data_IF_767100152986
#
_entry.id   IF_767100152986
#
_cell.length_a   1.000
_cell.length_b   1.000
_cell.length_c   1.000
_cell.angle_alpha   90.00
_cell.angle_beta   90.00
_cell.angle_gamma   90.00
#
_symmetry.space_group_name_H-M   'P 1'
#
loop_
_entity.id
_entity.type
_entity.pdbx_description
1 polymer ?
#
# COMPACT_ATOMS: atom_id res chain seq x y z
N UNK A 1 -9.62 -21.09 -4.49
CA UNK A 1 -10.41 -20.86 -3.23
C UNK A 1 -10.34 -22.14 -3.63
N UNK A 2 -10.63 -23.45 -2.85
CA UNK A 2 -10.93 -24.56 -2.58
C UNK A 2 -12.20 -24.70 -2.07
N UNK A 3 -12.84 -25.58 -2.72
CA UNK A 3 -14.31 -25.96 -2.06
C UNK A 3 -14.07 -27.45 -1.51
N UNK A 4 -14.91 -27.46 -0.08
CA UNK A 4 -15.35 -29.02 0.04
C UNK A 4 -16.72 -29.51 -0.78
N UNK A 5 -16.41 -30.45 -1.86
CA UNK A 5 -17.87 -31.46 -2.58
C UNK A 5 -19.12 -31.78 -1.78
N UNK A 6 -18.61 -31.77 -0.35
CA UNK A 6 -19.88 -32.28 0.49
C UNK A 6 -20.22 -31.10 1.19
N UNK A 7 -19.42 -29.74 1.36
CA UNK A 7 -20.62 -28.71 2.47
C UNK A 7 -20.31 -28.74 3.20
N UNK A 8 -19.26 -29.37 3.89
CA UNK A 8 -19.00 -29.86 5.15
C UNK A 8 -18.11 -28.95 5.49
N UNK A 9 -16.99 -28.56 5.22
CA UNK A 9 -16.18 -26.99 5.29
C UNK A 9 -16.39 -25.98 5.33
N UNK A 10 -15.84 -24.74 5.78
CA UNK A 10 -15.79 -23.58 4.99
C UNK A 10 -14.87 -23.70 3.38
N UNK A 11 -14.87 -22.92 2.77
CA UNK A 11 -13.96 -22.56 1.59
C UNK A 11 -12.71 -22.19 2.19
N UNK A 12 -11.57 -22.67 1.93
CA UNK A 12 -10.42 -22.18 2.01
C UNK A 12 -10.11 -20.32 1.81
N UNK A 13 -9.21 -19.83 2.10
CA UNK A 13 -8.73 -18.46 2.31
C UNK A 13 -8.60 -18.14 0.26
N UNK A 14 -8.51 -16.87 -0.02
CA UNK A 14 -8.20 -16.65 -1.32
C UNK A 14 -6.67 -16.16 -1.27
N UNK A 15 -5.79 -17.13 -2.04
CA UNK A 15 -4.61 -16.58 -2.04
C UNK A 15 -4.01 -15.95 -3.36
N UNK A 16 -3.43 -15.11 -3.22
CA UNK A 16 -2.97 -14.53 -4.44
C UNK A 16 -1.27 -14.16 -4.45
N UNK A 17 -0.72 -14.44 -5.75
CA UNK A 17 0.58 -14.20 -5.71
C UNK A 17 1.02 -13.13 -6.82
N UNK A 18 2.09 -12.24 -6.62
CA UNK A 18 2.61 -11.66 -7.94
C UNK A 18 3.89 -11.81 -8.47
N UNK A 19 3.67 -11.63 -9.98
CA UNK A 19 4.98 -12.74 -10.41
C UNK A 19 5.41 -11.28 -11.93
N UNK A 20 7.01 -11.01 -11.53
CA UNK A 20 7.53 -9.93 -12.09
C UNK A 20 8.07 -10.67 -13.63
N UNK A 21 7.59 -10.34 -14.36
CA UNK A 21 8.30 -10.70 -15.67
C UNK A 21 9.16 -9.61 -16.62
N UNK A 22 10.23 -9.44 -16.68
CA UNK A 22 11.31 -8.81 -17.00
C UNK A 22 10.85 -7.25 -16.47
N UNK A 23 10.92 -6.67 -14.90
CA UNK A 23 9.96 -5.91 -14.42
C UNK A 23 11.16 -5.38 -13.79
N UNK A 24 12.36 -4.88 -13.77
CA UNK A 24 13.31 -4.54 -12.85
C UNK A 24 12.72 -3.29 -12.34
N UNK A 25 12.90 -3.05 -10.50
CA UNK A 25 12.47 -2.25 -9.93
C UNK A 25 13.85 -1.74 -9.01
N UNK A 26 13.90 -0.26 -8.86
CA UNK A 26 14.65 0.67 -7.97
C UNK A 26 14.59 0.92 -6.81
N UNK A 27 13.05 0.81 -5.82
CA UNK A 27 12.43 0.71 -4.94
C UNK A 27 11.65 -0.50 -4.93
N UNK A 28 11.30 -0.66 -3.59
CA UNK A 28 10.04 -1.40 -3.10
C UNK A 28 8.69 -1.43 -4.01
N UNK A 29 8.49 -2.59 -3.95
CA UNK A 29 7.26 -2.77 -4.82
C UNK A 29 5.94 -3.31 -4.20
N UNK A 30 4.93 -2.75 -4.23
CA UNK A 30 3.45 -2.97 -3.62
C UNK A 30 2.85 -3.61 -4.98
N UNK A 31 2.38 -4.88 -4.38
CA UNK A 31 0.94 -5.59 -5.25
C UNK A 31 0.13 -5.41 -4.15
N UNK A 32 -1.24 -5.08 -5.17
CA UNK A 32 -2.60 -4.85 -4.37
C UNK A 32 -3.80 -5.44 -5.39
N UNK A 33 -4.33 -6.79 -4.88
CA UNK A 33 -4.73 -7.32 -5.79
C UNK A 33 -6.47 -7.35 -5.13
N UNK A 34 -7.78 -7.36 -5.58
CA UNK A 34 -8.99 -8.12 -5.18
C UNK A 34 -10.06 -7.41 -5.90
N UNK A 35 -11.30 -8.20 -6.24
CA UNK A 35 -12.18 -7.90 -7.05
C UNK A 35 -12.87 -6.32 -6.94
N UNK A 36 -12.65 -5.68 -6.09
CA UNK A 36 -13.27 -4.49 -6.33
C UNK A 36 -12.14 -3.05 -5.83
N UNK A 37 -10.85 -3.33 -5.86
CA UNK A 37 -9.44 -2.44 -5.30
C UNK A 37 -9.52 -1.63 -6.27
N UNK A 38 -9.59 -1.51 -7.81
CA UNK A 38 -9.29 -0.83 -8.95
C UNK A 38 -10.78 0.36 -8.69
N UNK A 39 -11.85 -0.12 -8.42
CA UNK A 39 -13.06 0.43 -8.28
C UNK A 39 -12.98 1.71 -6.85
N UNK A 40 -12.10 1.25 -6.36
CA UNK A 40 -11.66 1.93 -5.20
C UNK A 40 -10.68 3.58 -5.42
N UNK A 41 -9.57 3.11 -5.88
CA UNK A 41 -8.85 3.87 -6.51
C UNK A 41 -9.34 4.55 -7.60
N UNK A 42 -10.37 4.24 -8.19
CA UNK A 42 -11.11 4.89 -9.58
C UNK A 42 -12.00 6.08 -8.72
N UNK A 43 -12.11 6.13 -7.81
CA UNK A 43 -12.70 7.00 -6.55
C UNK A 43 -14.45 6.99 -6.53
N UNK A 44 -14.59 5.29 -6.13
CA UNK A 44 -15.43 5.03 -5.33
C UNK A 44 -15.24 4.67 -4.15
N UNK A 45 -16.15 5.39 -3.27
CA UNK A 45 -15.91 4.90 -1.34
C UNK A 45 -16.75 3.75 -1.36
N UNK A 46 -15.86 2.76 -1.46
CA UNK A 46 -15.82 1.34 -1.25
C UNK A 46 -14.90 1.15 -0.08
N UNK A 47 -15.21 0.12 -0.13
CA UNK A 47 -14.19 -0.67 1.37
C UNK A 47 -13.90 -2.43 0.79
N UNK A 48 -13.21 -2.26 -0.19
CA UNK A 48 -12.90 -3.60 -0.47
C UNK A 48 -12.09 -4.47 0.25
N UNK A 49 -12.14 -5.74 0.18
CA UNK A 49 -11.14 -6.71 0.92
C UNK A 49 -10.19 -7.48 -0.49
N UNK A 50 -8.78 -7.61 -0.29
CA UNK A 50 -8.21 -7.62 -1.40
C UNK A 50 -6.52 -8.11 -0.55
N UNK A 51 -5.70 -8.81 -1.34
CA UNK A 51 -4.31 -9.38 -1.21
C UNK A 51 -3.67 -7.71 -1.09
N UNK A 52 -2.49 -7.48 -0.21
CA UNK A 52 -0.88 -7.16 -0.31
C UNK A 52 -0.09 -7.61 -0.47
N UNK A 53 0.85 -6.98 -1.16
CA UNK A 53 2.24 -7.80 -1.45
C UNK A 53 2.95 -6.72 -1.12
N UNK A 54 4.35 -7.05 -0.27
CA UNK A 54 5.49 -6.10 -0.87
C UNK A 54 6.49 -6.86 -0.77
N UNK A 55 7.29 -6.06 -1.73
CA UNK A 55 8.49 -6.79 -2.81
C UNK A 55 9.86 -5.86 -2.26
N UNK A 56 10.78 -6.08 -2.36
CA UNK A 56 12.15 -5.32 -2.20
C UNK A 56 12.44 -5.25 -3.78
N UNK A 57 13.77 -4.59 -4.18
CA UNK A 57 13.97 -3.98 -5.60
C UNK A 57 14.55 -4.92 -6.37
N UNK A 58 14.92 -6.56 -5.98
CA UNK A 58 14.99 -7.59 -6.67
C UNK A 58 13.79 -8.76 -6.73
N UNK A 59 12.50 -8.31 -6.79
CA UNK A 59 11.72 -8.80 -6.16
C UNK A 59 10.97 -9.72 -5.53
N UNK A 60 12.04 -9.97 -4.72
CA UNK A 60 11.93 -10.88 -3.59
C UNK A 60 10.79 -10.29 -2.47
N UNK A 61 9.57 -11.32 -2.36
CA UNK A 61 8.41 -10.93 -1.44
C UNK A 61 9.23 -11.04 0.27
N UNK A 62 8.53 -9.64 0.87
CA UNK A 62 9.21 -9.42 2.25
C UNK A 62 7.56 -9.80 2.54
N UNK A 63 6.80 -9.52 2.48
CA UNK A 63 5.49 -10.24 3.54
C UNK A 63 4.15 -9.63 2.42
N UNK A 64 3.45 -10.42 3.22
CA UNK A 64 1.78 -10.22 2.58
C UNK A 64 0.80 -10.75 3.68
N UNK A 65 -0.26 -9.75 3.30
CA UNK A 65 -1.70 -10.08 3.94
C UNK A 65 -2.78 -9.96 3.25
N UNK A 66 -3.63 -10.19 3.65
CA UNK A 66 -5.07 -10.10 3.10
C UNK A 66 -6.09 -9.20 4.18
N UNK A 67 -6.44 -8.07 4.03
CA UNK A 67 -7.00 -6.57 4.58
C UNK A 67 -8.17 -6.17 3.83
N UNK A 68 -8.15 -5.14 4.75
CA UNK A 68 -9.07 -4.19 3.72
C UNK A 68 -8.90 -2.87 3.07
N UNK A 69 -8.84 -2.41 2.19
CA UNK A 69 -8.66 -0.95 1.68
C UNK A 69 -9.65 -0.10 1.84
N UNK A 70 -8.94 1.32 2.28
CA UNK A 70 -9.96 2.36 2.55
C UNK A 70 -9.40 3.37 1.96
N UNK A 71 -10.08 4.35 1.66
CA UNK A 71 -9.78 5.86 0.81
C UNK A 71 -9.41 6.52 2.01
N UNK A 72 -7.92 6.90 1.53
CA UNK A 72 -6.72 8.12 2.24
C UNK A 72 -6.85 9.66 1.39
N UNK A 73 -6.92 10.47 2.13
CA UNK A 73 -6.87 11.53 1.80
C UNK A 73 -8.61 12.41 1.84
N UNK A 74 -8.43 13.56 1.16
CA UNK A 74 -9.90 14.44 0.87
C UNK A 74 -9.82 15.36 -0.06
N UNK A 75 -8.98 16.26 -0.49
CA UNK A 75 -8.89 16.98 -1.50
C UNK A 75 -8.18 16.54 -2.32
N UNK A 76 -7.00 15.60 -1.71
CA UNK A 76 -6.11 14.70 -2.65
C UNK A 76 -6.62 13.22 -3.35
N UNK A 77 -7.85 13.40 -3.24
CA UNK A 77 -8.45 12.09 -3.60
C UNK A 77 -9.40 12.89 -5.16
N UNK A 78 -9.55 13.79 -5.08
CA UNK A 78 -9.90 13.94 -6.85
C UNK A 78 -8.58 14.14 -7.68
N UNK A 79 -7.43 13.99 -7.10
CA UNK A 79 -6.53 13.22 -8.55
C UNK A 79 -6.46 12.05 -8.31
N UNK A 80 -5.84 11.65 -10.03
CA UNK A 80 -6.44 10.21 -10.64
C UNK A 80 -5.15 9.35 -9.27
N UNK A 81 -4.04 9.57 -8.69
CA UNK A 81 -2.88 8.90 -8.33
C UNK A 81 -3.51 9.24 -6.88
N UNK A 82 -4.91 8.22 -6.68
CA UNK A 82 -4.96 8.27 -4.96
C UNK A 82 -4.92 7.73 -3.81
N UNK A 83 -4.56 7.99 -3.01
CA UNK A 83 -4.41 7.67 -1.72
C UNK A 83 -5.23 6.53 -1.21
N UNK A 84 -4.71 5.15 -0.55
CA UNK A 84 -5.13 4.73 0.19
C UNK A 84 -5.03 3.80 1.52
N UNK A 85 -5.40 3.23 2.74
CA UNK A 85 -5.24 3.00 3.91
C UNK A 85 -5.49 1.51 3.49
N UNK A 86 -3.98 0.63 4.02
CA UNK A 86 -4.19 -0.43 4.10
C UNK A 86 -4.60 -1.19 5.29
N UNK A 87 -5.66 -1.78 5.69
CA UNK A 87 -5.64 -2.42 7.36
C UNK A 87 -5.79 -3.93 7.33
N UNK A 88 -4.90 -4.89 7.44
CA UNK A 88 -4.62 -6.20 7.75
C UNK A 88 -5.68 -6.67 8.71
N UNK A 89 -6.45 -7.80 8.22
CA UNK A 89 -7.73 -8.05 8.57
C UNK A 89 -7.39 -9.87 8.75
N UNK A 90 -7.11 -10.86 10.20
CA UNK A 90 -6.96 -11.81 10.20
C UNK A 90 -7.94 -12.55 9.86
N UNK A 91 -9.23 -12.31 9.87
CA UNK A 91 -10.76 -13.20 9.72
C UNK A 91 -10.76 -12.99 7.95
N UNK A 92 -9.56 -12.58 7.21
CA UNK A 92 -9.60 -12.62 5.52
C UNK A 92 -8.48 -13.34 5.01
N UNK A 93 -7.70 -14.01 6.07
CA UNK A 93 -6.06 -14.60 5.71
C UNK A 93 -5.84 -15.10 6.94
N UNK A 94 -4.15 -15.69 6.95
CA UNK A 94 -3.57 -16.20 7.73
C UNK A 94 -2.72 -15.07 8.92
N UNK A 95 -2.61 -13.87 8.09
CA UNK A 95 -1.15 -12.83 8.24
C UNK A 95 -2.19 -11.74 9.07
N UNK A 96 -2.13 -11.08 10.63
CA UNK A 96 -2.66 -10.23 11.23
C UNK A 96 -1.98 -8.46 11.60
N UNK A 97 -0.55 -8.66 10.68
CA UNK A 97 -0.10 -7.34 10.18
C UNK A 97 1.09 -7.70 9.13
N UNK A 98 1.63 -7.03 8.30
CA UNK A 98 2.51 -6.70 7.53
C UNK A 98 3.89 -7.10 8.53
N UNK A 99 4.91 -8.02 8.13
CA UNK A 99 6.04 -8.06 9.11
C UNK A 99 7.39 -8.10 8.71
N UNK A 100 8.34 -6.79 8.68
CA UNK A 100 9.24 -6.38 8.51
C UNK A 100 9.89 -5.16 9.07
N UNK A 101 11.05 -5.00 8.88
CA UNK A 101 11.65 -3.74 9.29
C UNK A 101 11.24 -2.57 8.03
N UNK A 102 10.26 -2.42 8.10
CA UNK A 102 9.69 -1.38 6.40
C UNK A 102 10.06 -0.15 6.74
N UNK A 103 10.61 0.89 8.15
CA UNK A 103 10.82 2.02 7.74
C UNK A 103 12.66 2.08 8.51
N UNK A 104 13.52 2.47 7.85
CA UNK A 104 14.57 2.93 8.16
C UNK A 104 14.81 3.67 9.69
N UNK A 105 13.69 4.73 9.42
CA UNK A 105 13.87 5.46 10.79
C UNK A 105 13.05 4.86 12.43
N UNK A 106 12.54 3.90 12.05
CA UNK A 106 11.31 2.81 13.11
C UNK A 106 12.01 1.90 13.33
N UNK A 107 11.98 1.34 14.97
CA UNK A 107 12.37 0.52 15.60
C UNK A 107 11.02 -0.66 15.84
N UNK A 108 10.15 -0.88 14.56
CA UNK A 108 9.18 -1.83 14.40
C UNK A 108 9.39 -2.48 13.35
N UNK A 109 8.68 -3.69 13.84
CA UNK A 109 8.67 -5.17 13.03
C UNK A 109 7.18 -5.18 12.46
N UNK A 110 5.88 -4.73 12.91
CA UNK A 110 4.51 -4.91 12.79
C UNK A 110 3.57 -4.00 12.66
N UNK A 111 2.97 -3.82 11.50
CA UNK A 111 1.92 -3.06 10.87
C UNK A 111 0.88 -3.16 10.49
N UNK A 112 0.01 -3.70 11.44
CA UNK A 112 -1.77 -3.61 10.86
C UNK A 112 -2.09 -2.60 9.90
N UNK A 113 -1.58 -1.55 10.07
CA UNK A 113 -2.21 -0.31 9.14
C UNK A 113 -1.12 0.03 8.40
N UNK A 114 -0.95 0.32 7.31
CA UNK A 114 0.10 1.13 6.34
C UNK A 114 -1.02 2.35 5.05
N UNK A 115 -0.29 3.46 5.27
CA UNK A 115 -0.89 4.72 4.40
C UNK A 115 0.12 4.05 3.33
N UNK A 116 -0.73 4.21 1.99
CA UNK A 116 -0.05 4.17 0.45
C UNK A 116 -0.85 5.86 -0.13
N UNK A 117 0.08 6.36 -0.37
CA UNK A 117 0.01 7.64 -1.26
C UNK A 117 0.82 8.27 -1.86
N UNK A 118 0.91 9.11 -3.18
CA UNK A 118 1.13 9.34 -4.44
C UNK A 118 1.71 11.31 -3.55
N UNK A 119 2.13 11.79 -3.14
CA UNK A 119 2.51 12.77 -2.45
C UNK A 119 1.48 13.43 -2.43
N UNK A 120 0.14 12.99 -2.12
CA UNK A 120 -1.15 13.78 -1.87
C UNK A 120 -1.21 15.35 -2.96
N UNK A 121 -1.47 16.13 -2.88
CA UNK A 121 -1.23 17.84 -2.83
C UNK A 121 -0.37 17.85 -3.70
N UNK A 122 0.57 17.14 -3.53
CA UNK A 122 2.23 17.70 -3.94
C UNK A 122 2.37 16.35 -5.57
N UNK A 123 1.24 15.97 -5.63
CA UNK A 123 0.98 14.85 -6.86
C UNK A 123 1.41 16.11 -8.34
N UNK A 124 1.51 15.13 -9.68
CA UNK A 124 1.08 15.66 -10.59
C UNK A 124 -0.65 15.31 -10.91
N UNK A 125 -1.31 16.17 -11.34
CA UNK A 125 -1.27 17.00 -12.02
C UNK A 125 -1.55 18.23 -11.48
N UNK A 126 -1.06 18.93 -10.35
CA UNK A 126 -1.36 20.12 -9.59
C UNK A 126 -1.40 21.25 -10.46
N UNK A 127 -2.54 21.81 -10.62
CA UNK A 127 -2.59 23.15 -11.51
C UNK A 127 -2.01 24.12 -10.52
N UNK A 128 -1.29 24.39 -11.59
CA UNK A 128 -0.56 26.07 -10.91
C UNK A 128 0.90 25.99 -9.98
N UNK A 129 1.46 24.63 -10.06
CA UNK A 129 2.28 24.68 -9.17
C UNK A 129 3.55 23.72 -9.98
N UNK A 130 4.98 23.83 -9.72
CA UNK A 130 5.76 22.17 -9.73
C UNK A 130 5.96 21.31 -8.38
N UNK A 131 4.97 20.06 -8.84
CA UNK A 131 4.96 19.22 -8.16
C UNK A 131 6.41 18.52 -7.57
N UNK A 132 6.63 18.74 -6.29
CA UNK A 132 8.12 18.41 -5.60
C UNK A 132 8.05 16.36 -5.30
N UNK A 133 6.59 16.21 -5.49
CA UNK A 133 6.44 14.82 -5.20
C UNK A 133 7.24 14.42 -3.29
N UNK A 134 7.64 15.08 -2.85
CA UNK A 134 8.51 15.18 -1.54
C UNK A 134 8.28 15.83 -0.31
N UNK A 135 7.06 16.80 -0.80
CA UNK A 135 7.08 17.81 0.18
C UNK A 135 6.45 17.66 1.85
N UNK A 136 5.69 16.43 1.43
CA UNK A 136 5.30 15.77 2.81
C UNK A 136 6.31 14.85 3.67
N UNK A 137 6.68 13.97 3.11
CA UNK A 137 8.21 13.11 3.39
C UNK A 137 9.38 14.32 4.13
N UNK A 138 9.96 14.69 3.13
CA UNK A 138 10.81 15.33 3.40
C UNK A 138 10.30 16.39 4.89
N UNK A 139 9.67 16.93 4.82
CA UNK A 139 8.70 17.63 6.31
C UNK A 139 8.60 16.68 7.34
N UNK A 140 8.81 15.33 7.10
CA UNK A 140 8.44 14.27 8.27
C UNK A 140 10.17 13.97 8.64
N UNK A 141 11.23 13.90 7.32
CA UNK A 141 12.24 13.53 7.65
C UNK A 141 12.85 14.28 8.27
N UNK A 142 12.73 15.84 8.30
CA UNK A 142 13.23 16.61 8.98
C UNK A 142 13.02 16.78 10.35
N UNK A 143 11.99 16.59 10.49
CA UNK A 143 11.61 16.49 11.87
C UNK A 143 12.03 14.96 12.88
N UNK A 144 12.02 13.95 12.12
CA UNK A 144 12.79 13.15 12.98
C UNK A 144 14.26 13.47 12.71
N UNK A 145 14.94 13.74 11.81
CA UNK A 145 16.76 14.13 12.13
C UNK A 145 16.88 14.96 13.09
N UNK A 146 15.51 16.31 13.21
CA UNK A 146 15.94 17.41 14.37
C UNK A 146 15.49 16.66 15.91
N UNK A 147 15.27 15.17 16.07
CA UNK A 147 14.59 14.78 16.90
C UNK A 147 13.68 15.67 17.57
N UNK A 148 12.55 16.06 16.93
CA UNK A 148 11.24 17.52 17.43
C UNK A 148 10.77 16.29 18.17
N UNK A 149 10.81 15.17 18.38
CA UNK A 149 9.44 13.96 19.40
C UNK A 149 8.44 14.74 18.94
N UNK A 150 7.84 14.96 17.69
CA UNK A 150 6.28 14.65 17.16
C UNK A 150 6.02 13.68 16.48
N UNK A 151 4.90 13.19 16.42
CA UNK A 151 4.03 12.23 16.39
C UNK A 151 4.12 11.95 14.50
N UNK A 152 5.45 12.55 13.82
CA UNK A 152 5.41 12.40 12.40
C UNK A 152 6.07 11.44 12.02
N UNK A 153 5.16 10.48 10.86
CA UNK A 153 4.80 9.33 9.62
C UNK A 153 6.37 9.19 9.10
N UNK A 154 6.76 7.26 9.07
CA UNK A 154 8.21 7.55 8.40
C UNK A 154 7.62 7.11 7.03
N UNK A 155 7.83 6.92 6.42
CA UNK A 155 7.70 6.55 4.83
C UNK A 155 9.30 6.03 3.88
N UNK A 156 8.83 5.53 2.96
CA UNK A 156 9.72 4.77 1.79
C UNK A 156 9.15 5.15 0.43
N UNK A 157 9.60 5.28 0.03
CA UNK A 157 9.59 5.19 -2.01
C UNK A 157 9.10 3.84 -2.47
N UNK A 158 7.41 3.30 -2.99
CA UNK A 158 7.29 2.61 -4.03
C UNK A 158 6.70 2.60 -4.92
N UNK A 159 6.71 1.60 -5.97
CA UNK A 159 5.62 1.53 -7.23
C UNK A 159 4.82 0.71 -7.05
N UNK A 160 3.93 1.06 -7.12
CA UNK A 160 2.12 0.47 -6.76
C UNK A 160 1.93 -0.34 -8.22
N UNK A 161 1.02 -1.70 -8.21
CA UNK A 161 0.71 -2.47 -9.46
C UNK A 161 -0.71 -2.32 -8.40
N UNK A 162 -1.68 -2.82 -9.18
CA UNK A 162 -3.66 -3.02 -9.14
C UNK A 162 -3.67 -3.74 -10.02
N UNK A 163 -4.26 -4.97 -9.34
CA UNK A 163 -4.42 -6.36 -10.13
C UNK A 163 -4.01 -6.54 -11.26
N UNK A 164 -2.38 -6.52 -11.06
CA UNK A 164 -1.34 -6.66 -12.22
C UNK A 164 -0.67 -5.69 -13.01
N UNK A 165 -1.93 -4.36 -13.23
CA UNK A 165 -1.31 -3.11 -13.62
C UNK A 165 -0.34 -2.04 -13.03
N UNK A 166 0.68 -1.36 -13.52
CA UNK A 166 1.28 -0.98 -12.94
C UNK A 166 0.54 0.72 -13.07
N UNK A 167 0.63 1.34 -11.69
CA UNK A 167 -0.78 2.36 -11.28
C UNK A 167 0.61 3.80 -10.72
N UNK A 168 1.89 3.88 -10.85
CA UNK A 168 2.26 4.86 -10.56
C UNK A 168 3.81 4.53 -9.41
N UNK A 169 4.45 5.73 -9.37
CA UNK A 169 5.43 5.70 -7.67
C UNK A 169 4.04 6.32 -6.97
N UNK A 170 4.90 5.81 -5.33
CA UNK A 170 3.97 6.30 -4.39
C UNK A 170 5.33 6.17 -2.99
N UNK A 171 4.42 6.51 -1.58
CA UNK A 171 4.82 6.22 -0.79
C UNK A 171 4.48 5.32 0.28
N UNK A 172 4.92 4.49 1.31
CA UNK A 172 3.93 3.78 2.37
C UNK A 172 4.84 4.17 3.80
#
# INVERSE_FOLDING_TARGET
IVYDKLNNNLPSFVETNTYFINSPHTVNVISIAGDQVDNLLNGNQIKPIGSFEIFDSEGVLIDEATGEFNEHGNDSWAYQQRGFDYITRDQHGYNYAIKDDLFREKNREEYQRLIVKAAANDNYPFTGGSPAHIRDSYIQSLSQVGNLRLDERSHESCVLYVNGDYWGVYDY
#
